data_IF_293422364749
#
_entry.id   IF_293422364749
#
_cell.length_a   1.000
_cell.length_b   1.000
_cell.length_c   1.000
_cell.angle_alpha   90.00
_cell.angle_beta   90.00
_cell.angle_gamma   90.00
#
_symmetry.space_group_name_H-M   'P 1'
#
loop_
_entity.id
_entity.type
_entity.pdbx_description
1 polymer ?
#
# COMPACT_ATOMS: atom_id res chain seq x y z
N UNK A 1 2.65 -20.12 4.48
CA UNK A 1 2.02 -20.12 5.27
C UNK A 1 1.46 -18.52 5.26
N UNK A 2 -0.03 -18.02 5.05
CA UNK A 2 -0.07 -16.81 4.73
C UNK A 2 -1.06 -16.44 6.24
N UNK A 3 -1.00 -15.63 7.02
CA UNK A 3 -1.35 -15.31 8.69
C UNK A 3 -3.32 -14.70 7.88
N UNK A 4 -4.35 -15.04 8.13
CA UNK A 4 -5.39 -14.80 7.72
C UNK A 4 -6.32 -13.81 9.37
N UNK A 5 -6.86 -13.07 9.54
CA UNK A 5 -7.37 -12.60 10.86
C UNK A 5 -9.10 -12.32 9.93
N UNK A 6 -9.92 -13.05 10.56
CA UNK A 6 -11.57 -12.75 10.65
C UNK A 6 -11.27 -11.02 11.24
N UNK A 7 -11.97 -9.88 11.13
CA UNK A 7 -12.79 -8.82 11.86
C UNK A 7 -13.69 -8.87 11.58
N UNK A 8 -14.53 -9.22 12.72
CA UNK A 8 -15.94 -9.25 12.79
C UNK A 8 -16.32 -8.09 13.89
N UNK A 9 -16.36 -6.90 13.69
CA UNK A 9 -16.98 -5.85 14.18
C UNK A 9 -16.40 -5.48 15.39
N UNK A 10 -16.49 -4.13 16.18
CA UNK A 10 -15.51 -3.73 17.00
C UNK A 10 -15.91 -4.29 18.37
N UNK A 11 -16.76 -4.80 18.95
CA UNK A 11 -16.83 -5.39 20.30
C UNK A 11 -15.48 -7.06 20.18
N UNK A 12 -15.36 -8.05 18.96
CA UNK A 12 -14.52 -8.96 18.91
C UNK A 12 -12.89 -8.26 18.69
N UNK A 13 -12.53 -7.36 18.34
CA UNK A 13 -11.22 -6.83 18.42
C UNK A 13 -10.81 -6.89 19.97
N UNK A 14 -12.33 -6.40 21.39
CA UNK A 14 -11.58 -6.03 22.55
C UNK A 14 -10.33 -7.44 23.07
N UNK A 15 -10.68 -8.30 22.77
CA UNK A 15 -11.13 -9.68 23.30
C UNK A 15 -9.31 -10.40 22.73
N UNK A 16 -8.67 -9.86 21.60
CA UNK A 16 -7.08 -10.31 21.26
C UNK A 16 -6.31 -10.02 21.74
N UNK A 17 -5.62 -10.46 23.24
CA UNK A 17 -4.89 -10.28 23.88
C UNK A 17 -3.72 -9.27 23.66
N UNK A 18 -2.24 -9.33 23.62
CA UNK A 18 -1.16 -8.40 23.78
C UNK A 18 -1.09 -7.44 22.93
N UNK A 19 -2.08 -7.37 21.77
CA UNK A 19 -2.10 -6.40 21.08
C UNK A 19 -3.54 -5.91 20.50
N UNK A 20 -3.95 -5.21 22.30
CA UNK A 20 -5.15 -4.90 22.48
C UNK A 20 -4.98 -3.58 21.48
N UNK A 21 -6.22 -3.12 20.82
CA UNK A 21 -5.99 -1.56 20.51
C UNK A 21 -6.28 -0.79 21.16
N UNK A 22 -5.11 -0.99 21.90
CA UNK A 22 -4.84 0.48 23.55
C UNK A 22 -3.98 1.73 22.86
N UNK A 23 -3.65 2.50 22.70
CA UNK A 23 -2.86 3.78 22.44
C UNK A 23 -2.76 3.97 20.86
N UNK A 24 -2.27 3.13 20.07
CA UNK A 24 -1.90 3.50 19.00
C UNK A 24 -2.50 3.00 17.83
N UNK A 25 -3.60 2.26 18.39
CA UNK A 25 -4.62 2.63 17.25
C UNK A 25 -5.29 0.75 16.44
N UNK A 26 -6.63 0.81 15.67
CA UNK A 26 -6.68 -0.56 15.75
C UNK A 26 -5.82 -1.12 14.54
N UNK A 27 -5.82 -0.59 12.96
CA UNK A 27 -4.72 -1.10 12.70
C UNK A 27 -3.37 -1.17 12.85
N UNK A 28 -2.63 -0.66 13.65
CA UNK A 28 -1.30 -0.90 14.24
C UNK A 28 -1.69 -2.20 14.51
N UNK A 29 -2.30 -2.26 15.84
CA UNK A 29 -2.66 -3.63 16.31
C UNK A 29 -3.02 -4.70 15.31
N UNK A 30 -3.45 -4.84 14.28
CA UNK A 30 -3.75 -5.65 13.26
C UNK A 30 -2.69 -6.12 12.65
N UNK A 31 -1.40 -4.66 12.06
CA UNK A 31 -0.67 -5.07 11.30
C UNK A 31 0.25 -6.09 11.80
N UNK A 32 0.42 -5.86 13.39
CA UNK A 32 1.36 -6.43 14.24
C UNK A 32 0.66 -8.06 14.24
N UNK A 33 -0.30 -8.24 14.26
CA UNK A 33 -1.13 -9.72 14.53
C UNK A 33 -0.75 -10.20 13.19
N UNK A 34 -0.76 -9.79 12.41
CA UNK A 34 -0.66 -10.31 10.85
C UNK A 34 0.65 -11.22 10.07
N UNK A 35 1.71 -9.83 10.55
CA UNK A 35 3.28 -9.53 10.45
C UNK A 35 4.08 -10.62 11.75
N UNK A 36 3.34 -11.49 12.97
CA UNK A 36 4.03 -11.51 14.08
C UNK A 36 5.72 -12.78 13.46
N UNK A 37 4.62 -12.91 12.38
CA UNK A 37 5.87 -14.28 11.69
C UNK A 37 6.97 -14.18 11.34
N UNK A 38 7.30 -12.60 10.92
CA UNK A 38 7.85 -12.11 10.16
C UNK A 38 8.37 -11.24 11.05
N UNK A 39 8.57 -10.66 12.61
CA UNK A 39 9.28 -10.22 12.85
C UNK A 39 10.73 -10.83 13.37
N UNK A 40 11.72 -9.84 13.14
CA UNK A 40 12.92 -10.28 13.37
C UNK A 40 13.84 -11.20 12.02
N UNK A 41 12.57 -10.71 11.00
CA UNK A 41 13.43 -11.25 9.87
C UNK A 41 13.95 -10.45 8.54
N UNK A 42 14.19 -9.21 8.68
CA UNK A 42 14.29 -8.12 7.66
C UNK A 42 13.55 -8.23 6.28
N UNK A 43 12.32 -8.81 6.89
CA UNK A 43 11.74 -9.15 5.29
C UNK A 43 11.15 -7.82 4.66
N UNK A 44 10.76 -7.53 3.78
CA UNK A 44 9.79 -6.37 3.62
C UNK A 44 8.35 -6.83 3.46
N UNK A 45 7.13 -6.22 3.34
CA UNK A 45 5.75 -6.10 3.27
C UNK A 45 5.76 -5.09 2.30
N UNK A 46 4.47 -5.16 1.55
CA UNK A 46 3.85 -4.05 0.93
C UNK A 46 2.79 -4.40 1.35
N UNK A 47 1.97 -3.51 1.67
CA UNK A 47 0.65 -2.76 2.24
C UNK A 47 -0.32 -2.45 1.49
N UNK A 48 -1.28 -2.44 1.47
CA UNK A 48 -2.86 -2.10 0.77
C UNK A 48 -2.94 -0.84 1.67
N UNK A 49 -3.68 0.82 0.66
CA UNK A 49 -3.66 1.49 0.98
C UNK A 49 -4.85 1.71 2.74
N UNK A 50 -5.29 0.81 2.81
CA UNK A 50 -6.07 0.32 4.09
C UNK A 50 -5.29 0.58 5.30
N UNK A 51 -4.11 0.05 5.10
CA UNK A 51 -2.70 -0.06 6.18
C UNK A 51 -1.80 0.83 6.26
N UNK A 52 -1.88 2.13 4.99
CA UNK A 52 -1.37 2.62 4.96
C UNK A 52 -1.46 4.16 6.30
N UNK A 53 -0.70 3.62 7.79
CA UNK A 53 -0.84 4.39 8.99
C UNK A 53 0.62 4.26 9.46
N UNK A 54 1.06 5.77 9.70
CA UNK A 54 2.74 5.81 9.64
C UNK A 54 3.13 5.04 11.02
N UNK A 55 2.13 5.58 12.38
CA UNK A 55 2.63 4.71 13.52
C UNK A 55 2.58 3.34 13.10
N UNK A 56 2.06 2.31 12.37
CA UNK A 56 2.15 0.77 11.91
C UNK A 56 2.75 0.64 11.27
N UNK A 57 3.74 1.34 10.36
CA UNK A 57 5.02 1.56 9.92
C UNK A 57 6.19 1.21 10.69
N UNK A 58 6.01 2.00 11.53
CA UNK A 58 7.07 2.71 12.91
C UNK A 58 6.99 1.20 13.24
N UNK A 59 6.17 0.68 13.69
CA UNK A 59 6.18 0.01 14.34
C UNK A 59 6.06 -1.64 14.18
N UNK A 60 6.85 -1.95 13.15
CA UNK A 60 6.84 -2.80 12.13
C UNK A 60 8.36 -2.94 11.96
N UNK A 61 8.72 -1.77 11.74
CA UNK A 61 10.11 -1.39 11.72
C UNK A 61 11.03 -1.45 13.30
N UNK A 62 10.70 -0.99 14.14
CA UNK A 62 10.71 -1.72 15.52
C UNK A 62 10.81 -3.23 16.11
N UNK A 63 10.32 -4.19 15.05
CA UNK A 63 10.26 -5.29 14.65
C UNK A 63 11.07 -6.21 14.03
N UNK A 64 11.67 -5.04 12.95
CA UNK A 64 12.62 -5.50 12.39
C UNK A 64 11.88 -5.87 10.93
N UNK A 65 10.50 -5.74 10.33
CA UNK A 65 10.40 -5.38 9.50
C UNK A 65 9.69 -4.47 8.58
N UNK A 66 10.45 -4.61 7.90
CA UNK A 66 10.29 -3.36 6.57
C UNK A 66 8.85 -3.03 5.72
N UNK A 67 8.60 -1.74 5.60
CA UNK A 67 6.79 -1.37 5.27
C UNK A 67 6.58 -0.61 3.68
N UNK A 68 6.11 -1.18 2.89
CA UNK A 68 5.46 0.20 2.11
C UNK A 68 4.06 -0.22 2.02
N UNK A 69 3.88 1.41 1.94
CA UNK A 69 2.00 1.51 1.83
C UNK A 69 1.54 2.86 0.73
N UNK A 70 0.61 2.19 0.21
CA UNK A 70 0.20 3.24 -1.09
C UNK A 70 -0.70 4.28 -0.31
N UNK A 71 -0.50 5.80 -0.34
CA UNK A 71 -1.33 6.92 0.42
C UNK A 71 -2.50 7.16 -0.99
N UNK A 72 -3.24 7.01 0.03
CA UNK A 72 -4.61 7.16 -1.13
C UNK A 72 -5.67 8.42 -0.27
N UNK A 73 -5.66 8.34 1.06
CA UNK A 73 -6.50 9.12 1.76
C UNK A 73 -5.78 10.30 2.13
N UNK A 74 -6.02 11.74 2.44
CA UNK A 74 -4.75 12.58 2.88
C UNK A 74 -4.98 12.49 4.27
N UNK A 75 -5.44 11.74 5.59
CA UNK A 75 -5.31 11.69 6.72
C UNK A 75 -4.51 10.65 6.90
N UNK A 76 -4.02 9.57 5.50
CA UNK A 76 -2.44 9.21 5.77
C UNK A 76 -1.36 9.60 5.98
N UNK A 77 -1.72 11.02 5.09
CA UNK A 77 -0.26 11.67 5.16
C UNK A 77 0.55 12.09 6.66
N UNK A 78 1.96 12.03 6.32
CA UNK A 78 2.50 12.47 7.64
C UNK A 78 1.59 13.81 8.13
N UNK A 79 1.62 14.50 8.72
CA UNK A 79 1.47 15.93 9.42
C UNK A 79 2.07 17.03 8.93
N UNK A 80 3.52 16.64 8.56
CA UNK A 80 4.29 18.25 8.23
C UNK A 80 5.22 18.10 6.60
N UNK A 81 3.97 16.57 6.26
CA UNK A 81 4.53 16.52 4.28
C UNK A 81 2.90 16.73 4.15
N UNK A 82 2.95 17.79 3.08
CA UNK A 82 1.79 18.38 2.52
C UNK A 82 1.51 17.61 0.87
N UNK A 83 0.18 16.89 0.77
CA UNK A 83 0.01 16.33 -0.23
C UNK A 83 -0.40 17.28 -1.20
N UNK A 84 -1.10 18.72 -1.32
CA UNK A 84 -1.13 19.87 -1.76
C UNK A 84 0.25 20.40 -2.19
N UNK A 85 1.56 20.74 -1.05
CA UNK A 85 2.60 20.88 -1.73
C UNK A 85 3.27 20.34 -2.69
N UNK A 86 3.15 19.04 -2.57
CA UNK A 86 4.03 17.69 -3.30
C UNK A 86 2.27 17.78 -4.68
N UNK A 87 1.68 17.74 -4.91
CA UNK A 87 0.76 18.11 -6.05
C UNK A 87 1.24 19.04 -6.95
N UNK A 88 1.88 20.21 -6.11
CA UNK A 88 2.38 22.34 -7.16
C UNK A 88 3.20 21.45 -7.12
N UNK A 89 4.17 20.86 -6.34
CA UNK A 89 5.72 20.06 -7.14
C UNK A 89 5.79 19.50 -8.14
N UNK A 90 4.50 19.19 -8.33
CA UNK A 90 4.48 17.94 -9.68
C UNK A 90 3.98 18.15 -10.91
N UNK A 91 2.83 19.41 -10.90
CA UNK A 91 2.22 20.76 -11.45
C UNK A 91 3.49 20.65 -13.30
N UNK A 92 3.98 21.03 -13.13
CA UNK A 92 4.83 20.86 -14.58
C UNK A 92 5.73 20.27 -14.79
N UNK A 93 5.70 19.30 -13.90
CA UNK A 93 6.79 17.58 -14.68
C UNK A 93 6.52 16.91 -15.54
N UNK A 94 6.89 16.23 -16.51
CA UNK A 94 6.89 15.38 -17.18
C UNK A 94 5.72 13.91 -16.11
N UNK A 95 5.56 13.17 -16.85
CA UNK A 95 4.62 12.04 -16.56
C UNK A 95 5.86 10.96 -16.09
N UNK A 96 5.90 10.40 -15.43
CA UNK A 96 7.31 9.58 -14.78
C UNK A 96 7.76 10.32 -13.90
N UNK A 97 8.38 11.38 -13.99
CA UNK A 97 8.80 12.23 -12.88
C UNK A 97 8.93 11.43 -11.45
N UNK A 98 9.80 11.73 -10.82
CA UNK A 98 9.71 10.68 -9.57
C UNK A 98 10.37 11.66 -8.61
N UNK A 99 10.07 11.95 -6.85
CA UNK A 99 10.90 12.46 -6.11
C UNK A 99 10.24 11.83 -4.67
N UNK A 100 11.13 11.98 -3.47
CA UNK A 100 11.11 11.67 -2.64
C UNK A 100 11.18 12.76 -1.08
N UNK A 101 10.36 12.72 0.00
CA UNK A 101 10.26 13.34 1.10
C UNK A 101 10.49 12.76 2.16
N UNK A 102 11.59 12.51 2.93
CA UNK A 102 12.30 12.18 4.14
C UNK A 102 11.66 13.03 5.35
N UNK A 103 10.99 11.72 6.36
CA UNK A 103 10.63 12.20 7.28
C UNK A 103 10.83 11.12 8.82
N UNK A 104 10.71 11.71 9.36
CA UNK A 104 11.10 10.74 10.60
C UNK A 104 9.99 10.72 12.13
N UNK A 105 9.87 9.69 12.40
CA UNK A 105 8.83 9.50 13.78
C UNK A 105 9.21 7.93 14.66
N UNK A 106 9.31 8.73 15.66
CA UNK A 106 10.01 7.62 17.20
C UNK A 106 11.30 7.06 16.68
N UNK A 107 11.99 8.18 16.10
CA UNK A 107 13.16 8.01 15.75
C UNK A 107 13.70 6.74 14.39
N UNK A 108 12.60 7.09 13.53
CA UNK A 108 12.63 5.91 12.42
C UNK A 108 12.30 6.77 11.23
N UNK A 109 13.41 6.60 10.17
CA UNK A 109 13.59 7.62 9.25
C UNK A 109 12.56 6.41 8.31
N UNK A 110 11.77 7.55 7.47
CA UNK A 110 10.70 7.14 6.26
C UNK A 110 11.07 8.07 5.50
N UNK A 111 10.23 7.08 3.87
CA UNK A 111 10.26 8.44 2.82
C UNK A 111 9.39 7.90 2.16
N UNK A 112 8.69 9.59 1.65
CA UNK A 112 7.40 9.71 0.95
C UNK A 112 7.71 9.51 -0.59
N UNK A 113 7.56 8.50 -1.21
CA UNK A 113 7.65 8.37 -2.71
C UNK A 113 7.01 9.25 -3.09
N UNK A 114 7.13 9.83 -4.23
CA UNK A 114 5.97 10.40 -5.68
C UNK A 114 6.19 10.12 -7.07
N UNK A 115 4.92 10.09 -7.67
CA UNK A 115 5.93 9.77 -8.79
C UNK A 115 4.83 10.32 -9.61
N UNK A 116 4.95 10.98 -10.73
CA UNK A 116 3.83 11.74 -11.57
C UNK A 116 2.96 10.73 -12.53
N UNK A 117 2.00 10.22 -12.37
CA UNK A 117 0.97 10.00 -13.78
C UNK A 117 0.40 10.72 -14.08
N UNK A 118 -0.40 10.49 -15.32
CA UNK A 118 -1.08 11.17 -16.30
C UNK A 118 -1.76 12.15 -15.87
N UNK A 119 -2.58 11.69 -14.37
CA UNK A 119 -3.99 12.07 -13.77
C UNK A 119 -3.98 12.68 -12.13
N UNK A 120 -2.87 11.69 -11.63
CA UNK A 120 -2.55 12.33 -10.26
C UNK A 120 -1.37 12.10 -9.85
N UNK A 121 -0.74 12.29 -8.68
CA UNK A 121 0.58 11.83 -8.45
C UNK A 121 0.25 10.48 -7.32
N UNK A 122 1.10 9.59 -7.50
CA UNK A 122 0.85 8.32 -6.96
C UNK A 122 1.78 8.65 -5.76
N UNK A 123 1.66 8.15 -4.37
CA UNK A 123 2.57 8.74 -3.50
C UNK A 123 2.56 7.21 -2.43
N UNK A 124 3.85 6.57 -1.98
CA UNK A 124 4.09 5.72 -1.21
C UNK A 124 4.74 6.08 0.23
N UNK A 125 4.27 5.77 1.38
CA UNK A 125 5.09 6.04 2.25
C UNK A 125 5.55 4.69 2.60
N UNK A 126 7.38 4.85 2.64
CA UNK A 126 8.65 3.30 3.13
C UNK A 126 9.04 4.05 3.84
N UNK A 127 9.54 2.41 4.18
CA UNK A 127 10.88 2.41 5.24
C UNK A 127 12.27 2.02 4.39
N UNK A 128 11.94 1.10 3.38
CA UNK A 128 12.97 0.88 2.39
C UNK A 128 13.09 1.66 1.09
N UNK A 129 13.79 1.72 0.28
CA UNK A 129 14.09 1.29 -1.04
C UNK A 129 14.28 2.74 -1.32
N UNK A 130 15.13 3.08 -2.48
CA UNK A 130 15.40 4.04 -2.80
C UNK A 130 14.74 4.55 -3.91
N UNK A 131 15.12 6.38 -4.82
CA UNK A 131 14.88 6.51 -6.02
C UNK A 131 15.40 5.90 -7.37
N UNK A 132 16.46 4.98 -7.46
CA UNK A 132 17.09 4.43 -8.26
C UNK A 132 16.09 3.59 -9.08
N UNK A 133 16.02 3.68 -10.44
CA UNK A 133 15.54 3.21 -11.10
C UNK A 133 15.61 2.00 -11.69
N UNK A 134 15.43 0.85 -11.67
CA UNK A 134 15.51 -0.86 -12.14
C UNK A 134 14.70 -0.82 -13.01
N UNK A 135 15.18 -1.68 -13.73
CA UNK A 135 14.58 -2.46 -14.52
C UNK A 135 14.73 -2.01 -16.28
N UNK A 136 14.43 -2.77 -17.30
CA UNK A 136 14.08 -2.40 -18.77
C UNK A 136 12.76 -1.61 -18.45
N UNK A 137 11.86 -1.18 -17.82
CA UNK A 137 10.89 -0.05 -17.75
C UNK A 137 9.69 -0.51 -18.23
N UNK A 138 8.34 -0.25 -17.97
CA UNK A 138 7.07 -0.74 -18.24
C UNK A 138 6.27 0.02 -19.03
N UNK A 139 6.18 -0.44 -20.58
CA UNK A 139 5.47 0.22 -21.38
C UNK A 139 3.71 0.43 -20.68
N UNK A 140 3.33 1.61 -20.48
CA UNK A 140 1.94 1.81 -20.39
C UNK A 140 1.35 2.53 -21.65
N UNK A 141 0.30 2.20 -21.45
CA UNK A 141 -0.77 3.26 -23.19
C UNK A 141 -1.91 4.18 -21.27
N UNK A 142 -1.93 4.97 -21.95
CA UNK A 142 -2.82 6.00 -21.52
C UNK A 142 -3.42 7.19 -22.94
N UNK A 143 -4.84 7.99 -22.17
CA UNK A 143 -5.20 8.83 -23.23
C UNK A 143 -4.60 10.44 -22.49
N UNK A 144 -4.22 10.76 -23.63
CA UNK A 144 -3.76 12.30 -23.22
C UNK A 144 -4.73 13.42 -24.51
N UNK A 145 -5.11 13.97 -24.00
CA UNK A 145 -5.88 14.92 -25.14
C UNK A 145 -6.82 14.21 -25.90
N UNK A 146 -7.13 13.08 -25.57
CA UNK A 146 -8.19 12.45 -26.82
C UNK A 146 -7.29 11.36 -27.71
N UNK A 147 -5.81 11.62 -27.82
CA UNK A 147 -4.64 10.49 -28.41
C UNK A 147 -4.27 9.47 -27.12
N UNK A 148 -4.09 8.21 -27.68
CA UNK A 148 -3.65 7.32 -27.23
C UNK A 148 -2.01 7.43 -27.05
N UNK A 149 -1.26 7.33 -26.14
CA UNK A 149 0.36 7.89 -25.80
C UNK A 149 0.64 6.54 -25.19
N UNK A 150 1.74 6.06 -25.96
CA UNK A 150 2.49 4.95 -25.05
C UNK A 150 3.82 5.31 -24.33
N UNK A 151 4.27 5.35 -23.19
CA UNK A 151 4.99 5.76 -22.55
C UNK A 151 5.66 4.56 -21.85
N UNK A 152 7.10 4.61 -21.68
CA UNK A 152 8.26 3.46 -21.05
C UNK A 152 8.34 4.13 -19.19
N UNK A 153 8.66 3.78 -18.25
CA UNK A 153 8.40 4.19 -17.45
C UNK A 153 9.36 2.93 -16.69
N UNK A 154 10.48 3.67 -16.35
CA UNK A 154 11.33 2.84 -15.38
C UNK A 154 11.03 3.53 -14.02
N UNK A 155 10.70 2.32 -13.43
CA UNK A 155 10.12 2.55 -11.90
C UNK A 155 10.93 2.82 -11.12
N UNK A 156 11.44 3.64 -10.16
CA UNK A 156 12.05 3.27 -8.35
C UNK A 156 11.68 2.23 -7.85
N UNK A 157 13.06 1.76 -7.27
CA UNK A 157 13.06 0.54 -6.32
C UNK A 157 11.63 -0.03 -5.68
N UNK A 158 11.59 1.21 -4.52
CA UNK A 158 9.83 0.86 -3.92
C UNK A 158 9.11 1.07 -4.78
N UNK A 159 8.74 1.40 -5.88
CA UNK A 159 7.65 1.74 -6.58
C UNK A 159 7.45 0.08 -7.65
N UNK A 160 8.89 -0.10 -8.13
CA UNK A 160 8.76 -1.27 -8.82
C UNK A 160 8.55 -2.54 -8.00
N UNK A 161 8.60 -2.83 -6.49
CA UNK A 161 8.41 -3.90 -5.65
C UNK A 161 7.02 -3.63 -5.07
N UNK A 162 6.38 -2.50 -5.10
CA UNK A 162 4.28 -2.00 -5.10
C UNK A 162 4.36 -2.87 -5.65
N UNK A 163 4.29 -2.39 -7.07
CA UNK A 163 3.55 -3.23 -8.77
C UNK A 163 3.91 -4.98 -8.41
N UNK A 164 5.35 -5.05 -8.16
CA UNK A 164 5.58 -6.48 -8.25
C UNK A 164 4.38 -6.97 -7.57
N UNK A 165 4.21 -6.89 -6.32
CA UNK A 165 3.53 -7.63 -5.15
C UNK A 165 1.78 -7.10 -5.17
N UNK A 166 1.38 -5.78 -5.40
CA UNK A 166 -0.26 -5.14 -5.10
C UNK A 166 -1.09 -6.43 -6.27
N UNK A 167 -0.48 -6.72 -7.16
CA UNK A 167 -1.62 -7.86 -7.98
C UNK A 167 -1.61 -9.32 -7.93
N UNK A 168 -0.76 -9.89 -6.78
CA UNK A 168 -1.34 -10.58 -5.43
C UNK A 168 -2.18 -11.00 -5.27
N UNK A 169 -2.34 -9.86 -4.65
CA UNK A 169 -3.76 -9.61 -3.28
C UNK A 169 -4.93 -9.91 -4.23
N UNK A 170 -4.97 -8.71 -5.16
CA UNK A 170 -6.40 -9.12 -6.34
C UNK A 170 -6.00 -10.65 -6.82
N UNK A 171 -5.40 -10.73 -7.47
CA UNK A 171 -5.61 -11.77 -8.07
C UNK A 171 -6.09 -13.24 -7.35
N UNK A 172 -5.40 -13.02 -5.67
CA UNK A 172 -6.35 -13.96 -4.74
C UNK A 172 -7.80 -13.49 -4.19
N UNK A 173 -7.94 -12.38 -4.67
CA UNK A 173 -9.10 -11.78 -3.87
C UNK A 173 -10.17 -12.31 -4.94
N UNK A 174 -9.79 -12.29 -6.04
CA UNK A 174 -10.38 -12.75 -7.04
C UNK A 174 -10.90 -14.27 -7.46
N UNK A 175 -10.08 -15.09 -6.70
CA UNK A 175 -9.93 -16.68 -7.19
C UNK A 175 -10.93 -17.37 -6.32
N UNK A 176 -11.32 -16.14 -4.77
CA UNK A 176 -12.01 -16.22 -3.54
C UNK A 176 -13.70 -16.01 -3.84
N UNK A 177 -13.26 -15.05 -4.58
CA UNK A 177 -14.80 -14.99 -5.39
C UNK A 177 -15.56 -15.56 -6.02
N UNK A 178 -14.78 -16.13 -7.11
CA UNK A 178 -15.25 -17.03 -7.94
C UNK A 178 -16.19 -18.23 -7.51
N UNK A 179 -16.56 -19.08 -5.91
CA UNK A 179 -16.90 -20.02 -5.44
C UNK A 179 -18.17 -19.28 -4.93
N UNK A 180 -18.12 -17.90 -4.88
CA UNK A 180 -19.65 -17.87 -4.29
C UNK A 180 -20.52 -17.31 -5.44
N UNK A 181 -20.18 -16.72 -6.43
CA UNK A 181 -20.78 -15.93 -7.69
C UNK A 181 -21.88 -17.58 -8.23
N UNK A 182 -21.09 -18.56 -8.35
CA UNK A 182 -21.49 -19.94 -8.61
C UNK A 182 -22.78 -20.60 -7.51
N UNK A 183 -22.50 -20.35 -6.51
CA UNK A 183 -23.32 -20.46 -5.21
C UNK A 183 -24.99 -19.35 -5.36
N UNK A 184 -24.57 -18.67 -6.15
CA UNK A 184 -25.83 -17.75 -5.92
C UNK A 184 -26.33 -17.45 -7.68
N UNK A 185 -26.04 -18.04 -8.62
CA UNK A 185 -26.10 -18.71 -10.09
C UNK A 185 -26.86 -20.25 -9.99
N UNK A 186 -26.61 -20.76 -8.63
CA UNK A 186 -27.50 -21.93 -8.54
C UNK A 186 -28.91 -22.01 -7.72
N UNK A 187 -29.31 -21.18 -7.18
CA UNK A 187 -30.61 -20.84 -6.23
C UNK A 187 -31.38 -20.25 -6.70
N UNK A 188 -31.36 -20.09 -8.32
CA UNK A 188 -32.37 -19.24 -9.47
C UNK A 188 -33.24 -20.44 -10.41
N UNK A 189 -32.81 -21.72 -10.13
CA UNK A 189 -33.43 -22.58 -11.37
C UNK A 189 -34.30 -23.70 -10.47
N UNK A 190 -34.81 -23.72 -9.15
CA UNK A 190 -35.72 -24.43 -8.26
C UNK A 190 -36.88 -23.70 -7.93
N UNK A 191 -37.37 -22.81 -9.03
CA UNK A 191 -38.64 -22.39 -8.70
C UNK A 191 -39.35 -22.38 -9.68
N UNK A 192 -40.24 -23.86 -10.00
CA UNK A 192 -41.40 -23.98 -11.01
C UNK A 192 -41.98 -25.19 -10.46
#
# INVERSE_FOLDING_TARGET
>A
MYAVELVEGKDHLVNLGEYKYNKKGKTVGLLQRLTRRLWHTSKTVVLDSGFCVLQGLVELWKKGVFAAALIKKRRYWPKYIRGDEIAEHFRDKDVGAVDAWPGELDGVRFHVFCMKKPDYVMSLMSMYGTLTRRGDGKKRRYEHYGMTETTTFQYPEVVADYFANCDKVDSHNRIRMYPLLWRKRGRQRDGH
#
